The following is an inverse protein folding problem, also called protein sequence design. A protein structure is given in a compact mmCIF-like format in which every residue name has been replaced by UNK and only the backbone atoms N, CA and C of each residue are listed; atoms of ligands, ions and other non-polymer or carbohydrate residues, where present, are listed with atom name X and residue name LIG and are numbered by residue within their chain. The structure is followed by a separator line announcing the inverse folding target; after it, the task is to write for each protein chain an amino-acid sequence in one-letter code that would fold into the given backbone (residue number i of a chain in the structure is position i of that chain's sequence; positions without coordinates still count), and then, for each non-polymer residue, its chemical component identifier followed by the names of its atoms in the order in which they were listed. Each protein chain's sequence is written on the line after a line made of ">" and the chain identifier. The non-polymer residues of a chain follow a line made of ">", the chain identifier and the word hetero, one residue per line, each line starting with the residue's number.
data_IF_835455666039
#
_entry.id   IF_835455666039
#
_cell.length_a   1.000
_cell.length_b   1.000
_cell.length_c   1.000
_cell.angle_alpha   90.00
_cell.angle_beta   90.00
_cell.angle_gamma   90.00
#
_symmetry.space_group_name_H-M   'P 1'
#
loop_
_entity.id
_entity.type
_entity.pdbx_description
1 polymer ?
#
# COMPACT_ATOMS: atom_id res chain seq x y z
N UNK A 1 15.38 9.38 11.91
CA UNK A 1 13.95 10.53 12.03
C UNK A 1 12.68 9.62 10.96
N UNK A 2 12.00 8.73 12.03
CA UNK A 2 11.20 8.42 11.20
C UNK A 2 9.45 9.26 11.68
N UNK A 3 9.76 9.69 10.41
CA UNK A 3 8.09 10.63 10.21
C UNK A 3 7.28 9.83 9.43
N UNK A 4 7.08 8.57 10.17
CA UNK A 4 5.96 7.93 9.58
C UNK A 4 4.54 8.30 9.69
N UNK A 5 4.09 10.21 9.94
CA UNK A 5 3.01 10.42 10.39
C UNK A 5 2.10 11.00 9.13
N UNK A 6 2.06 10.07 8.09
CA UNK A 6 0.96 10.90 7.26
C UNK A 6 0.43 9.54 6.13
N UNK A 7 0.22 8.70 6.75
CA UNK A 7 -0.57 7.20 6.38
C UNK A 7 -2.34 7.44 7.26
N UNK A 8 -1.98 8.13 8.35
CA UNK A 8 -3.06 8.33 9.25
C UNK A 8 -3.62 9.50 9.13
N UNK A 9 -4.32 9.99 7.93
CA UNK A 9 -5.25 11.05 7.87
C UNK A 9 -6.87 10.49 7.60
N UNK A 10 -7.78 10.25 8.50
CA UNK A 10 -9.37 9.81 8.35
C UNK A 10 -9.21 10.36 6.80
N UNK A 11 -10.25 9.63 6.17
CA UNK A 11 -11.09 10.62 5.04
C UNK A 11 -12.26 12.02 5.62
N UNK A 12 -11.60 12.76 4.89
CA UNK A 12 -12.26 14.20 4.86
C UNK A 12 -14.05 13.70 5.30
N UNK A 13 -15.00 12.97 4.76
CA UNK A 13 -16.11 12.45 5.06
C UNK A 13 -16.03 11.94 6.51
N UNK A 14 -15.43 10.97 7.22
CA UNK A 14 -15.47 10.32 8.34
C UNK A 14 -14.82 12.23 9.35
N UNK A 15 -14.12 12.44 8.92
CA UNK A 15 -13.88 13.74 9.75
C UNK A 15 -15.00 14.65 10.08
N UNK A 16 -15.88 15.10 9.27
CA UNK A 16 -16.69 16.21 9.14
C UNK A 16 -18.02 15.42 9.29
N UNK A 17 -17.84 14.13 9.18
CA UNK A 17 -19.61 13.43 10.08
C UNK A 17 -19.03 13.20 11.41
N UNK A 18 -17.69 13.10 12.22
CA UNK A 18 -17.38 13.35 13.52
C UNK A 18 -17.47 14.75 14.01
N UNK A 19 -17.31 16.21 13.64
CA UNK A 19 -17.35 17.27 14.05
C UNK A 19 -19.67 17.44 13.81
N UNK A 20 -20.03 17.15 12.98
CA UNK A 20 -21.33 16.97 12.75
C UNK A 20 -22.11 16.18 13.92
N UNK A 21 -21.59 15.29 14.13
CA UNK A 21 -21.50 14.21 15.66
C UNK A 21 -21.45 14.87 16.86
N UNK A 22 -20.39 15.74 17.12
CA UNK A 22 -19.84 16.69 18.02
C UNK A 22 -21.26 18.03 18.10
N UNK A 23 -21.92 18.38 17.35
CA UNK A 23 -22.51 19.48 17.22
C UNK A 23 -24.38 19.09 18.05
N UNK A 24 -24.57 17.83 17.97
CA UNK A 24 -25.93 17.00 18.80
C UNK A 24 -25.71 16.93 20.57
N UNK A 25 -26.67 17.29 20.98
CA UNK A 25 -27.35 16.80 22.49
C UNK A 25 -26.04 15.74 22.85
N UNK A 26 -25.70 15.54 24.03
CA UNK A 26 -25.63 14.52 24.58
C UNK A 26 -25.66 13.12 24.28
N UNK A 27 -27.06 12.81 24.57
CA UNK A 27 -27.89 11.53 24.33
C UNK A 27 -27.38 10.86 23.06
N UNK A 28 -27.88 11.69 22.49
CA UNK A 28 -27.68 11.14 20.76
C UNK A 28 -25.85 11.08 20.68
N UNK A 29 -25.53 11.75 21.10
CA UNK A 29 -23.58 11.25 20.45
C UNK A 29 -23.46 10.11 21.05
N UNK A 30 -23.95 9.51 22.73
CA UNK A 30 -23.43 8.81 23.04
C UNK A 30 -23.80 7.41 22.56
N UNK A 31 -25.26 7.20 22.05
CA UNK A 31 -25.80 6.23 20.78
C UNK A 31 -25.18 6.14 19.92
N UNK A 32 -23.91 6.77 19.03
CA UNK A 32 -23.39 7.03 17.87
C UNK A 32 -22.09 6.75 17.86
N UNK A 33 -21.31 7.43 19.12
CA UNK A 33 -20.37 7.05 19.24
C UNK A 33 -19.44 5.52 19.21
N UNK A 34 -20.15 5.10 19.66
CA UNK A 34 -19.53 3.05 19.20
C UNK A 34 -19.76 3.03 17.97
N UNK A 35 -20.94 3.27 17.22
CA UNK A 35 -20.89 2.99 15.86
C UNK A 35 -19.60 3.65 14.74
N UNK A 36 -19.54 5.25 15.33
CA UNK A 36 -18.76 5.93 14.35
C UNK A 36 -16.72 5.44 14.96
N UNK A 37 -17.18 5.07 16.15
CA UNK A 37 -15.60 4.46 16.10
C UNK A 37 -15.51 3.37 15.36
N UNK A 38 -16.54 2.35 15.31
CA UNK A 38 -16.59 1.36 14.53
C UNK A 38 -16.16 1.76 12.61
N UNK A 39 -17.03 2.43 12.79
CA UNK A 39 -16.73 3.00 11.02
C UNK A 39 -14.98 3.61 11.20
N UNK A 40 -14.45 4.33 11.85
CA UNK A 40 -12.96 5.07 11.87
C UNK A 40 -12.23 3.81 11.87
N UNK A 41 -11.83 2.61 12.81
CA UNK A 41 -11.38 1.77 12.89
C UNK A 41 -11.50 1.19 11.77
N UNK A 42 -12.52 0.35 10.90
CA UNK A 42 -12.52 -0.09 9.76
C UNK A 42 -12.21 0.89 8.79
N UNK A 43 -11.90 2.25 8.63
CA UNK A 43 -11.18 2.72 7.80
C UNK A 43 -10.09 2.84 7.73
N UNK A 44 -9.38 3.00 8.70
CA UNK A 44 -8.34 2.81 8.93
C UNK A 44 -7.40 1.60 8.60
N UNK A 45 -8.23 0.40 9.26
CA UNK A 45 -7.55 -0.84 8.94
C UNK A 45 -7.66 -1.43 7.14
N UNK A 46 -8.42 -0.83 6.57
CA UNK A 46 -8.52 -0.72 5.10
C UNK A 46 -7.01 -0.05 4.28
N UNK A 47 -7.54 1.19 5.15
CA UNK A 47 -6.26 2.18 4.38
C UNK A 47 -4.74 1.39 4.79
N UNK A 48 -4.46 0.90 6.30
CA UNK A 48 -3.29 -0.11 6.36
C UNK A 48 -3.05 -1.14 5.24
N UNK A 49 -4.04 -2.45 5.25
CA UNK A 49 -4.62 -3.54 4.60
C UNK A 49 -3.93 -2.67 2.68
N UNK A 50 -4.27 -1.47 2.01
CA UNK A 50 -4.06 -1.09 0.54
C UNK A 50 -2.82 -0.41 0.69
N UNK A 51 -1.81 -0.07 1.89
CA UNK A 51 -0.35 0.47 2.26
C UNK A 51 0.02 -0.91 1.64
N UNK A 52 -0.22 -1.79 2.66
CA UNK A 52 0.66 -2.64 2.10
C UNK A 52 0.80 -3.92 0.85
N UNK A 53 -0.27 -3.68 0.83
CA UNK A 53 -0.77 -4.13 -1.18
C UNK A 53 -0.10 -3.41 -2.32
N UNK A 54 -0.02 -1.40 -1.93
CA UNK A 54 1.09 -1.23 -2.63
C UNK A 54 2.50 -1.55 -2.69
N UNK A 55 2.59 -1.77 -0.99
CA UNK A 55 3.86 -1.95 -1.26
C UNK A 55 4.64 -2.92 -1.82
N UNK A 56 4.17 -4.17 -1.06
CA UNK A 56 4.04 -5.50 -1.88
C UNK A 56 4.16 -5.56 -3.41
N UNK A 57 3.14 -4.81 -3.98
CA UNK A 57 3.26 -4.58 -5.45
C UNK A 57 4.30 -3.63 -6.03
N UNK A 58 4.55 -2.65 -5.49
CA UNK A 58 5.97 -1.72 -5.93
C UNK A 58 7.30 -2.74 -5.41
N UNK A 59 7.45 -3.92 -4.46
CA UNK A 59 8.40 -4.53 -4.25
C UNK A 59 8.55 -5.62 -5.67
N UNK A 60 7.40 -5.98 -5.73
CA UNK A 60 6.96 -7.32 -6.61
C UNK A 60 7.42 -6.64 -8.64
N UNK A 61 7.01 -5.40 -8.51
CA UNK A 61 7.36 -4.76 -9.57
C UNK A 61 8.78 -4.69 -10.14
N UNK A 62 9.74 -3.93 -8.90
CA UNK A 62 10.90 -4.10 -8.90
C UNK A 62 11.85 -5.44 -9.15
N UNK A 63 11.09 -6.78 -8.20
CA UNK A 63 11.57 -7.70 -8.39
C UNK A 63 11.68 -8.34 -9.96
N UNK A 64 10.39 -8.00 -10.48
CA UNK A 64 10.43 -8.62 -12.06
C UNK A 64 11.35 -8.32 -12.93
N UNK A 65 11.68 -6.90 -12.92
CA UNK A 65 12.51 -6.17 -13.45
C UNK A 65 13.62 -6.75 -13.26
N UNK A 66 14.31 -7.08 -11.96
CA UNK A 66 15.69 -7.72 -12.06
C UNK A 66 15.76 -9.16 -12.62
N UNK A 67 14.26 -9.91 -12.64
CA UNK A 67 14.40 -10.59 -12.85
C UNK A 67 14.46 -10.60 -14.54
N UNK A 68 14.14 -9.92 -15.61
CA UNK A 68 14.04 -9.35 -16.65
C UNK A 68 15.52 -9.04 -17.32
N UNK A 69 15.64 -8.35 -16.50
CA UNK A 69 17.67 -8.36 -16.45
C UNK A 69 18.62 -9.35 -16.58
N UNK A 70 18.48 -10.21 -15.76
CA UNK A 70 19.15 -11.10 -14.69
C UNK A 70 19.39 -12.31 -16.35
N UNK A 71 18.14 -12.37 -17.04
CA UNK A 71 17.43 -12.92 -18.15
C UNK A 71 18.48 -12.54 -19.37
N UNK A 72 18.02 -11.57 -19.94
CA UNK A 72 18.76 -10.44 -20.54
C UNK A 72 20.35 -10.54 -21.06
N UNK A 73 20.75 -11.16 -19.55
CA UNK A 73 22.61 -10.91 -19.19
C UNK A 73 22.59 -12.45 -19.75
N UNK A 74 21.96 -13.58 -19.10
CA UNK A 74 22.58 -15.32 -19.08
C UNK A 74 22.19 -15.28 -20.74
N UNK A 75 21.05 -15.25 -21.46
CA UNK A 75 20.93 -14.77 -22.71
C UNK A 75 21.66 -14.67 -23.47
N UNK A 76 22.47 -13.38 -23.67
CA UNK A 76 24.08 -12.89 -24.20
C UNK A 76 25.00 -13.88 -23.87
N UNK A 77 25.52 -14.21 -22.30
CA UNK A 77 26.65 -14.95 -22.32
C UNK A 77 26.38 -16.02 -22.78
N UNK A 78 24.76 -16.91 -23.14
CA UNK A 78 24.74 -18.20 -23.81
C UNK A 78 25.10 -18.06 -25.51
N UNK A 79 24.53 -16.67 -26.00
CA UNK A 79 25.09 -16.59 -27.43
C UNK A 79 26.01 -16.09 -27.31
N UNK A 80 26.95 -15.89 -26.82
CA UNK A 80 28.21 -15.58 -26.67
C UNK A 80 28.97 -17.16 -26.59
N UNK A 81 29.11 -18.00 -25.77
CA UNK A 81 29.53 -19.27 -25.45
C UNK A 81 29.28 -19.83 -27.11
N UNK A 82 27.97 -20.12 -27.30
CA UNK A 82 26.97 -20.68 -28.59
C UNK A 82 28.26 -19.89 -30.37
N UNK A 83 28.56 -19.05 -29.84
CA UNK A 83 29.16 -18.63 -30.62
C UNK A 83 30.69 -18.82 -31.11
N UNK A 84 31.50 -19.40 -30.22
CA UNK A 84 32.36 -19.76 -29.29
C UNK A 84 32.83 -21.01 -29.59
N UNK A 85 31.80 -22.22 -29.94
CA UNK A 85 31.47 -23.12 -30.35
C UNK A 85 31.33 -23.42 -31.53
N UNK A 86 31.06 -22.56 -32.15
CA UNK A 86 30.38 -22.72 -33.41
C UNK A 86 32.02 -22.45 -34.36
N UNK A 87 32.94 -21.19 -33.82
CA UNK A 87 33.99 -21.18 -34.68
C UNK A 87 35.18 -21.79 -34.26
N UNK A 88 34.82 -23.58 -33.50
CA UNK A 88 36.10 -24.32 -33.21
C UNK A 88 35.36 -25.75 -34.12
#
# INVERSE_FOLDING_TARGET
>A
MTDDSDSASLPREVIDLGKKIAELPREHQLQLEVSYSRVVESVKRRRRILGLIQEALAQLRLDVKYLMFDLDITKKERDELKARLEET
#
